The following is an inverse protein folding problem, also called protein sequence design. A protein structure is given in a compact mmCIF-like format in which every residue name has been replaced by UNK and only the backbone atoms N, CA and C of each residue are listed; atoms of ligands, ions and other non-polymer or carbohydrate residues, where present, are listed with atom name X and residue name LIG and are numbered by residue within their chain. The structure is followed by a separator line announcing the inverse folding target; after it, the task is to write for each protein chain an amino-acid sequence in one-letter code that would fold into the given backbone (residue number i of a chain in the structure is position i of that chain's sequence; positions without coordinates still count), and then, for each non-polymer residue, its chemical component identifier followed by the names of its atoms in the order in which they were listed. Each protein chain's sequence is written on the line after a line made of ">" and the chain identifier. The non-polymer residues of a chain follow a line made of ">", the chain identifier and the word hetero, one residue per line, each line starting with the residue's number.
data_IF_841869585640
#
_entry.id   IF_841869585640
#
_cell.length_a   1.000
_cell.length_b   1.000
_cell.length_c   1.000
_cell.angle_alpha   90.00
_cell.angle_beta   90.00
_cell.angle_gamma   90.00
#
_symmetry.space_group_name_H-M   'P 1'
#
loop_
_entity.id
_entity.type
_entity.pdbx_description
1 polymer ?
#
# COMPACT_ATOMS: atom_id res chain seq x y z
N UNK A 1 11.63 48.01 -41.58
CA UNK A 1 11.02 46.87 -41.44
C UNK A 1 12.22 46.01 -40.09
N UNK A 2 11.51 46.65 -38.73
CA UNK A 2 12.66 45.93 -38.30
C UNK A 2 12.62 44.39 -37.43
N UNK A 3 13.42 43.65 -37.46
CA UNK A 3 13.94 42.08 -37.23
C UNK A 3 14.02 42.04 -35.89
N UNK A 4 12.48 41.19 -35.61
CA UNK A 4 12.42 41.06 -33.81
C UNK A 4 13.73 40.06 -33.66
N UNK A 5 14.82 40.55 -32.82
CA UNK A 5 15.81 39.54 -32.15
C UNK A 5 15.04 38.44 -31.31
N UNK A 6 15.03 37.55 -30.76
CA UNK A 6 14.12 36.71 -30.22
C UNK A 6 15.56 36.22 -29.13
N UNK A 7 15.92 36.07 -28.10
CA UNK A 7 16.93 36.24 -27.42
C UNK A 7 17.27 34.39 -27.18
N UNK A 8 18.46 33.70 -27.94
CA UNK A 8 18.53 32.52 -27.78
C UNK A 8 18.75 31.60 -26.36
N UNK A 9 18.78 32.39 -25.07
CA UNK A 9 18.66 32.31 -23.87
C UNK A 9 17.71 31.80 -22.97
N UNK A 10 16.67 31.66 -23.56
CA UNK A 10 15.35 31.07 -23.26
C UNK A 10 14.94 29.55 -23.03
N UNK A 11 15.65 29.04 -24.36
CA UNK A 11 15.66 28.07 -24.60
C UNK A 11 16.50 26.70 -23.87
N UNK A 12 17.42 27.14 -23.30
CA UNK A 12 18.07 26.79 -22.41
C UNK A 12 17.29 26.27 -20.96
N UNK A 13 16.03 27.14 -20.50
CA UNK A 13 15.86 26.93 -19.04
C UNK A 13 14.29 25.89 -18.95
N UNK A 14 14.02 25.30 -20.55
CA UNK A 14 12.83 24.73 -20.63
C UNK A 14 13.55 22.95 -20.25
N UNK A 15 14.80 22.70 -19.74
CA UNK A 15 15.05 21.75 -19.82
C UNK A 15 15.39 21.32 -18.37
N UNK A 16 15.75 22.45 -17.54
CA UNK A 16 15.66 21.80 -15.93
C UNK A 16 14.31 21.43 -15.32
N UNK A 17 13.32 21.64 -16.16
CA UNK A 17 12.10 21.30 -15.64
C UNK A 17 11.42 20.25 -15.72
N UNK A 18 12.34 19.23 -16.49
CA UNK A 18 11.90 17.30 -16.21
C UNK A 18 11.99 17.27 -14.47
N UNK A 19 11.27 17.99 -14.25
CA UNK A 19 10.43 17.25 -12.55
C UNK A 19 10.00 16.02 -13.07
N UNK A 20 10.78 14.91 -13.14
CA UNK A 20 9.86 13.56 -13.27
C UNK A 20 8.57 13.21 -12.04
N UNK A 21 7.81 14.62 -12.39
CA UNK A 21 6.96 13.95 -11.57
C UNK A 21 6.69 12.36 -11.37
N UNK A 22 7.08 11.81 -10.12
CA UNK A 22 6.63 10.47 -10.32
C UNK A 22 5.12 10.21 -10.65
N UNK A 23 4.69 9.82 -11.15
CA UNK A 23 3.04 9.89 -11.49
C UNK A 23 2.55 8.98 -10.27
N UNK A 24 1.58 8.77 -9.27
CA UNK A 24 1.00 8.19 -8.53
C UNK A 24 0.83 7.03 -8.69
N UNK A 25 2.20 6.48 -8.39
CA UNK A 25 2.03 4.83 -8.66
C UNK A 25 0.99 3.90 -8.05
N UNK A 26 0.39 3.54 -8.63
CA UNK A 26 -0.88 2.92 -8.23
C UNK A 26 0.18 1.31 -7.43
N UNK A 27 0.15 1.39 -6.09
CA UNK A 27 1.24 1.17 -5.54
C UNK A 27 0.19 -0.49 -5.24
N UNK A 28 0.40 -1.44 -5.77
CA UNK A 28 -0.09 -3.33 -5.85
C UNK A 28 1.33 -3.92 -5.02
N UNK A 29 0.86 -4.16 -3.49
CA UNK A 29 1.35 -4.88 -2.70
C UNK A 29 0.68 -6.65 -2.75
N UNK A 30 1.47 -7.40 -2.94
CA UNK A 30 0.85 -9.03 -2.74
C UNK A 30 1.61 -9.98 -2.58
N UNK A 31 1.31 -11.04 -2.17
CA UNK A 31 1.73 -11.95 -1.51
C UNK A 31 1.49 -13.24 -0.80
N UNK A 32 2.32 -14.30 -0.73
CA UNK A 32 1.70 -15.53 0.78
C UNK A 32 2.26 -15.35 2.00
N UNK A 33 1.90 -15.72 2.45
CA UNK A 33 1.89 -16.04 4.15
C UNK A 33 2.18 -17.80 4.53
N UNK A 34 2.66 -17.57 5.62
CA UNK A 34 2.41 -18.88 6.70
C UNK A 34 3.08 -18.51 7.83
N UNK A 35 2.51 -19.40 8.66
CA UNK A 35 2.42 -18.63 10.19
C UNK A 35 1.74 -19.89 11.48
N UNK A 36 1.63 -18.87 12.88
CA UNK A 36 0.88 -19.68 13.64
C UNK A 36 0.01 -19.31 14.07
N UNK A 37 -1.63 -19.64 14.38
CA UNK A 37 -2.83 -18.72 14.52
C UNK A 37 -2.62 -18.50 15.95
N UNK A 38 -2.88 -17.13 16.71
CA UNK A 38 -3.39 -17.29 18.08
C UNK A 38 -4.41 -16.95 17.58
N UNK A 39 -5.79 -17.95 18.41
CA UNK A 39 -7.08 -17.78 18.56
C UNK A 39 -7.83 -16.60 19.68
N UNK A 40 -8.47 -15.82 20.09
CA UNK A 40 -9.31 -15.21 20.91
C UNK A 40 -10.94 -15.15 20.85
N UNK A 41 -11.66 -15.57 21.81
CA UNK A 41 -12.97 -15.76 21.23
C UNK A 41 -13.61 -14.23 21.27
N UNK A 42 -14.66 -13.75 20.11
CA UNK A 42 -14.97 -12.88 20.33
C UNK A 42 -16.42 -12.87 21.58
N UNK A 43 -17.10 -11.51 21.72
CA UNK A 43 -17.89 -11.21 22.95
C UNK A 43 -18.92 -11.43 22.13
N UNK A 44 -19.17 -12.65 21.89
CA UNK A 44 -21.17 -12.65 20.99
C UNK A 44 -21.73 -13.92 21.52
N UNK A 45 -22.66 -13.68 21.80
CA UNK A 45 -23.39 -14.86 22.22
C UNK A 45 -23.99 -16.28 21.50
N UNK A 46 -23.13 -16.77 20.51
CA UNK A 46 -22.92 -17.85 20.31
C UNK A 46 -21.85 -18.82 20.50
N UNK A 47 -21.38 -19.95 20.27
CA UNK A 47 -20.13 -20.47 20.46
C UNK A 47 -19.90 -20.63 18.55
N UNK A 48 -18.28 -20.73 18.72
CA UNK A 48 -18.11 -21.38 17.81
C UNK A 48 -18.01 -22.58 17.01
N UNK A 49 -17.31 -22.51 15.48
CA UNK A 49 -18.35 -23.56 15.01
C UNK A 49 -17.27 -24.80 15.61
N UNK A 50 -15.80 -24.82 16.29
CA UNK A 50 -14.82 -25.37 17.08
C UNK A 50 -14.77 -24.46 18.29
N UNK A 51 -13.95 -25.58 19.45
CA UNK A 51 -13.13 -25.11 20.21
C UNK A 51 -12.32 -24.43 19.76
N UNK A 52 -12.01 -22.95 20.48
CA UNK A 52 -11.40 -22.36 20.13
C UNK A 52 -9.65 -22.98 20.51
N UNK A 53 -9.66 -23.72 21.04
CA UNK A 53 -8.19 -24.68 21.48
C UNK A 53 -7.51 -25.15 20.06
N UNK A 54 -8.63 -25.60 19.52
CA UNK A 54 -8.17 -25.96 17.95
C UNK A 54 -7.70 -24.82 17.39
N UNK A 55 -7.78 -23.96 17.29
CA UNK A 55 -7.67 -22.55 16.31
C UNK A 55 -5.93 -22.45 17.13
N UNK A 56 -6.22 -21.94 18.27
CA UNK A 56 -4.80 -21.79 18.92
C UNK A 56 -3.50 -22.75 18.46
N UNK A 57 -2.67 -21.58 18.47
CA UNK A 57 -1.24 -22.53 17.69
C UNK A 57 -1.63 -23.68 16.51
N UNK A 58 -3.00 -23.24 15.58
CA UNK A 58 -2.65 -24.05 14.61
C UNK A 58 -1.91 -23.42 13.64
N UNK A 59 -1.30 -23.93 12.71
CA UNK A 59 -0.48 -23.70 11.54
C UNK A 59 -2.04 -22.59 10.48
N UNK A 60 -1.20 -21.63 10.10
CA UNK A 60 -2.16 -20.84 8.95
C UNK A 60 -1.50 -20.86 7.93
N UNK A 61 -2.06 -20.15 6.88
CA UNK A 61 -1.65 -20.25 4.97
C UNK A 61 -2.79 -19.20 4.61
N UNK A 62 -2.05 -18.33 4.07
CA UNK A 62 -2.45 -17.55 3.21
C UNK A 62 -2.26 -16.63 2.05
N UNK A 63 -3.29 -15.57 1.44
CA UNK A 63 -2.64 -14.51 0.12
C UNK A 63 -3.03 -13.35 0.56
N UNK A 64 -2.22 -12.40 0.23
CA UNK A 64 -3.03 -11.37 0.62
C UNK A 64 -2.77 -10.39 -0.80
N UNK A 65 -3.73 -9.06 -0.92
CA UNK A 65 -3.38 -8.28 -2.24
C UNK A 65 -3.93 -7.07 -1.79
N UNK A 66 -2.88 -5.79 -1.64
CA UNK A 66 -3.33 -4.54 -1.44
C UNK A 66 -3.06 -3.40 -2.71
N UNK A 67 -4.19 -2.45 -3.01
CA UNK A 67 -4.22 -1.68 -4.11
C UNK A 67 -4.07 -0.50 -3.23
N UNK A 68 -3.30 0.40 -3.93
CA UNK A 68 -3.11 1.76 -2.80
C UNK A 68 -3.22 3.09 -4.31
N UNK A 69 -3.95 2.94 -5.11
CA UNK A 69 -4.05 3.62 -6.33
C UNK A 69 -3.76 5.54 -5.97
N UNK A 70 -4.39 5.89 -5.17
CA UNK A 70 -5.20 7.28 -5.18
C UNK A 70 -4.92 7.35 -3.54
N UNK A 71 -4.43 7.17 -2.44
CA UNK A 71 -4.21 7.61 -0.64
C UNK A 71 -4.91 9.01 -0.63
N UNK A 72 -5.55 9.06 -0.17
CA UNK A 72 -5.78 10.58 0.38
C UNK A 72 -5.65 11.04 2.08
N UNK A 73 -5.21 11.85 1.99
CA UNK A 73 -4.70 12.25 3.24
C UNK A 73 -5.88 12.87 4.20
N UNK A 74 -5.84 12.04 5.83
CA UNK A 74 -7.36 12.39 6.55
C UNK A 74 -6.29 13.23 7.62
N UNK A 75 -5.49 12.45 7.99
CA UNK A 75 -5.10 13.04 9.55
C UNK A 75 -3.75 13.13 10.02
N UNK A 76 -3.20 13.30 10.67
CA UNK A 76 -1.68 13.10 11.37
C UNK A 76 -1.37 13.18 13.04
N UNK A 77 -1.01 12.18 13.70
CA UNK A 77 -0.87 12.55 14.83
C UNK A 77 0.11 14.25 15.17
N UNK A 78 -0.30 14.91 16.78
CA UNK A 78 0.34 15.70 17.19
C UNK A 78 1.47 15.66 16.94
N UNK A 79 2.58 15.03 16.97
CA UNK A 79 4.09 14.85 17.35
C UNK A 79 3.90 14.56 15.67
N UNK A 80 3.51 14.54 14.76
CA UNK A 80 3.70 14.06 13.66
C UNK A 80 4.48 12.43 13.72
N UNK A 81 4.01 11.47 14.75
CA UNK A 81 4.48 10.34 14.64
C UNK A 81 3.57 9.14 13.56
N UNK A 82 2.51 9.25 13.42
CA UNK A 82 1.41 8.86 12.46
C UNK A 82 0.88 9.29 11.61
N UNK A 83 0.41 8.96 10.74
CA UNK A 83 -0.61 9.42 9.38
C UNK A 83 -1.32 8.98 8.77
N UNK A 84 -2.58 9.14 8.55
CA UNK A 84 -4.10 8.19 8.51
C UNK A 84 -4.01 8.54 6.42
N UNK A 85 -4.71 7.68 6.12
CA UNK A 85 -4.72 7.82 4.83
C UNK A 85 -5.96 7.22 4.48
N UNK A 86 -7.38 7.59 3.67
CA UNK A 86 -8.42 6.67 3.64
C UNK A 86 -7.51 6.04 1.51
N UNK A 87 -7.94 4.84 1.86
CA UNK A 87 -7.66 4.16 0.37
C UNK A 87 -8.96 4.87 -0.97
N UNK A 88 -8.17 5.84 -1.55
CA UNK A 88 -9.15 6.61 -2.20
C UNK A 88 -9.82 5.51 -3.50
N UNK A 89 -9.93 6.24 -4.79
CA UNK A 89 -10.79 5.43 -5.75
C UNK A 89 -10.08 3.83 -6.68
N UNK A 90 -10.61 3.01 -6.45
CA UNK A 90 -10.23 1.76 -7.09
C UNK A 90 -9.01 1.11 -6.01
N UNK A 91 -8.86 1.43 -4.77
CA UNK A 91 -8.17 0.97 -4.05
C UNK A 91 -8.81 -0.28 -3.14
N UNK A 92 -8.15 -1.31 -2.82
CA UNK A 92 -8.51 -2.20 -2.04
C UNK A 92 -7.42 -2.83 -1.01
N UNK A 93 -8.27 -3.31 0.01
CA UNK A 93 -7.32 -4.84 0.58
C UNK A 93 -8.09 -6.05 0.77
N UNK A 94 -7.45 -6.89 0.16
CA UNK A 94 -7.84 -8.66 0.42
C UNK A 94 -7.15 -9.50 0.94
N UNK A 95 -7.14 -10.12 1.69
CA UNK A 95 -6.77 -11.34 2.47
C UNK A 95 -7.37 -12.43 2.28
N UNK A 96 -6.91 -13.54 2.08
CA UNK A 96 -7.78 -15.03 2.27
C UNK A 96 -6.92 -15.71 3.47
N UNK A 97 -7.29 -16.08 4.06
CA UNK A 97 -6.81 -17.44 5.02
C UNK A 97 -7.05 -18.77 5.22
N UNK A 98 -6.13 -19.76 5.62
CA UNK A 98 -6.33 -21.24 5.72
C UNK A 98 -5.98 -21.89 7.20
N UNK A 99 -6.93 -22.12 7.43
CA UNK A 99 -6.68 -22.78 9.26
C UNK A 99 -7.70 -23.41 9.52
N UNK A 100 -6.99 -24.71 9.71
CA UNK A 100 -7.55 -26.16 10.19
C UNK A 100 -8.58 -26.74 8.76
N UNK A 101 -8.14 -26.17 7.30
CA UNK A 101 -8.68 -26.94 6.15
C UNK A 101 -10.18 -25.55 5.80
N UNK A 102 -10.29 -24.67 7.12
CA UNK A 102 -11.14 -23.72 7.11
C UNK A 102 -10.92 -22.55 6.45
N UNK A 103 -11.61 -21.98 5.10
CA UNK A 103 -11.27 -20.61 4.84
C UNK A 103 -11.99 -19.08 5.00
N UNK A 104 -11.23 -18.54 5.60
CA UNK A 104 -11.99 -17.22 5.76
C UNK A 104 -10.99 -15.77 4.88
N UNK A 105 -12.20 -15.53 4.36
CA UNK A 105 -11.60 -14.13 3.19
C UNK A 105 -12.40 -12.79 3.53
N UNK A 106 -11.45 -11.95 3.63
CA UNK A 106 -11.35 -10.33 4.14
C UNK A 106 -10.86 -9.59 2.89
N UNK A 107 -12.24 -8.62 2.72
CA UNK A 107 -12.39 -8.08 1.70
C UNK A 107 -13.04 -6.41 1.87
N UNK A 108 -11.81 -5.25 1.22
CA UNK A 108 -12.95 -4.61 1.61
C UNK A 108 -12.28 -3.17 0.30
N UNK A 109 -13.21 -2.84 -0.47
CA UNK A 109 -13.03 -2.25 -1.31
C UNK A 109 -13.17 -1.32 -1.51
N UNK A 110 -12.95 0.28 -1.67
CA UNK A 110 -12.91 1.77 -1.84
C UNK A 110 -14.53 1.58 -2.44
N UNK A 111 -15.53 2.25 -1.45
CA UNK A 111 -16.39 2.78 -1.60
C UNK A 111 -16.96 3.32 -3.37
N UNK A 112 -18.22 2.92 -3.77
CA UNK A 112 -18.65 3.74 -5.13
C UNK A 112 -18.61 5.54 -4.74
N UNK A 113 -18.21 6.27 -5.38
CA UNK A 113 -18.00 7.88 -5.37
C UNK A 113 -19.95 8.00 -4.90
N UNK A 114 -19.81 8.46 -3.75
CA UNK A 114 -21.00 8.74 -3.19
C UNK A 114 -21.90 7.62 -2.34
N UNK A 115 -21.22 6.90 -2.09
CA UNK A 115 -21.93 6.05 -1.07
C UNK A 115 -21.33 6.29 0.48
N UNK A 116 -22.54 5.98 1.54
CA UNK A 116 -21.78 6.06 2.97
C UNK A 116 -20.49 5.17 3.53
N UNK A 117 -20.60 4.48 2.93
CA UNK A 117 -19.43 3.38 3.10
C UNK A 117 -18.12 4.01 3.24
N UNK A 118 -17.45 3.38 4.40
CA UNK A 118 -15.80 3.48 4.57
C UNK A 118 -14.71 2.64 3.44
N UNK A 119 -14.02 3.26 2.73
CA UNK A 119 -12.79 2.86 1.98
C UNK A 119 -11.94 2.01 3.33
N UNK A 120 -10.98 1.04 2.89
CA UNK A 120 -9.91 0.73 3.72
C UNK A 120 -8.47 1.80 3.66
N UNK A 121 -8.59 1.40 5.11
CA UNK A 121 -7.79 2.94 5.65
C UNK A 121 -6.24 2.16 5.49
N UNK A 122 -5.07 2.99 5.93
CA UNK A 122 -3.65 3.10 5.87
C UNK A 122 -2.79 3.94 6.61
N UNK A 123 -2.69 3.36 7.64
CA UNK A 123 -1.99 3.82 8.58
C UNK A 123 -0.44 3.77 8.69
N UNK A 124 0.25 4.96 8.36
CA UNK A 124 1.72 5.10 8.42
C UNK A 124 2.39 5.74 9.66
N UNK A 125 3.32 4.49 10.21
CA UNK A 125 3.90 5.38 11.60
C UNK A 125 5.23 4.85 12.19
N UNK A 126 6.09 5.39 12.96
CA UNK A 126 7.23 4.91 13.29
C UNK A 126 6.69 3.55 14.10
N UNK A 127 7.48 2.34 14.53
CA UNK A 127 7.90 1.35 14.79
C UNK A 127 8.39 1.01 15.92
N UNK A 128 9.26 1.99 16.51
CA UNK A 128 10.05 2.20 17.50
C UNK A 128 11.34 2.47 16.86
N UNK A 129 12.64 2.10 17.79
CA UNK A 129 13.88 2.19 17.47
C UNK A 129 14.51 2.11 15.96
N UNK A 130 14.29 3.06 14.70
CA UNK A 130 14.76 2.45 13.58
C UNK A 130 13.84 1.93 12.36
N UNK A 131 12.86 1.61 12.95
CA UNK A 131 11.45 0.92 12.72
C UNK A 131 10.34 1.68 11.72
N UNK A 132 9.99 1.12 10.94
CA UNK A 132 8.78 1.72 10.13
C UNK A 132 7.37 0.78 10.25
N UNK A 133 6.41 1.34 10.32
CA UNK A 133 5.04 0.50 10.38
C UNK A 133 3.97 0.72 9.14
N UNK A 134 3.74 0.26 8.09
CA UNK A 134 2.69 0.58 7.24
C UNK A 134 1.24 -0.36 7.64
N UNK A 135 -0.07 0.01 8.22
CA UNK A 135 -1.08 -0.94 8.44
C UNK A 135 -2.21 -0.04 7.49
N UNK A 136 -2.67 -1.75 7.08
CA UNK A 136 -3.95 -1.30 6.10
C UNK A 136 -5.05 -2.40 6.84
N UNK A 137 -6.09 -1.56 6.90
CA UNK A 137 -7.28 -1.90 7.61
C UNK A 137 -8.53 -1.72 6.90
N UNK A 138 -9.38 -2.63 7.24
CA UNK A 138 -10.75 -2.61 6.63
C UNK A 138 -11.66 -1.98 7.23
N UNK A 139 -11.48 -1.00 8.51
CA UNK A 139 -12.42 -0.12 8.66
C UNK A 139 -11.55 0.09 10.38
N UNK A 140 -11.98 1.47 11.44
CA UNK A 140 -11.20 1.34 12.62
C UNK A 140 -11.60 0.27 13.64
N UNK A 141 -12.78 -0.67 13.74
CA UNK A 141 -13.02 -1.10 14.67
C UNK A 141 -14.02 -2.49 13.87
N UNK A 142 -13.02 -3.95 13.62
CA UNK A 142 -13.66 -4.92 13.04
C UNK A 142 -14.23 -5.90 14.04
N UNK A 143 -15.16 -4.94 14.56
CA UNK A 143 -16.30 -6.03 15.46
C UNK A 143 -16.68 -6.50 15.33
N UNK A 144 -17.22 -6.80 14.15
CA UNK A 144 -18.09 -7.96 13.78
C UNK A 144 -17.73 -8.51 12.21
N UNK A 145 -16.68 -8.38 11.70
CA UNK A 145 -15.86 -8.51 10.30
C UNK A 145 -14.98 -7.45 9.96
N UNK A 146 -13.68 -8.32 10.10
CA UNK A 146 -12.62 -6.95 9.33
C UNK A 146 -11.19 -7.68 9.28
N UNK A 147 -10.31 -7.29 8.87
CA UNK A 147 -9.00 -7.75 9.35
C UNK A 147 -8.33 -5.95 8.77
N UNK A 148 -7.02 -6.97 9.81
CA UNK A 148 -5.57 -5.72 9.89
C UNK A 148 -4.68 -6.60 8.90
N UNK A 149 -3.79 -5.75 8.19
CA UNK A 149 -2.64 -6.26 7.65
C UNK A 149 -1.30 -4.93 7.96
N UNK A 150 -0.21 -5.56 8.46
CA UNK A 150 0.60 -4.65 9.48
C UNK A 150 1.58 -5.38 8.44
N UNK A 151 2.87 -4.26 8.16
CA UNK A 151 4.38 -4.58 7.37
C UNK A 151 5.33 -3.44 8.61
N UNK A 152 6.00 -4.39 8.94
CA UNK A 152 7.24 -3.84 9.84
C UNK A 152 8.59 -3.64 9.17
N UNK A 153 9.12 -3.12 8.92
CA UNK A 153 10.55 -2.46 8.13
C UNK A 153 11.44 -1.92 8.46
N UNK A 154 12.76 -1.90 8.65
CA UNK A 154 13.73 -0.72 8.68
C UNK A 154 13.12 0.92 8.53
N UNK A 155 12.94 1.66 8.91
CA UNK A 155 12.89 3.22 8.69
C UNK A 155 13.62 3.38 6.99
N UNK A 156 12.93 4.04 6.01
CA UNK A 156 13.04 4.08 4.70
C UNK A 156 12.86 2.89 4.13
N UNK A 157 12.64 1.68 4.24
CA UNK A 157 12.17 0.22 3.74
C UNK A 157 10.68 -0.10 3.11
N UNK A 158 9.82 0.73 3.45
CA UNK A 158 8.17 0.89 2.60
C UNK A 158 7.89 2.15 2.74
N UNK A 159 8.50 3.37 3.14
CA UNK A 159 7.60 4.75 2.63
C UNK A 159 9.25 5.53 2.92
N UNK A 160 8.83 6.72 2.08
CA UNK A 160 9.50 7.74 2.47
C UNK A 160 8.87 8.99 3.23
N UNK A 161 9.16 9.50 4.89
CA UNK A 161 8.27 10.19 4.97
C UNK A 161 6.75 9.48 5.91
N UNK A 162 5.67 10.64 5.80
CA UNK A 162 4.26 9.79 6.24
C UNK A 162 3.75 10.08 5.44
N UNK A 163 3.99 9.48 4.26
CA UNK A 163 3.60 9.84 2.94
C UNK A 163 2.90 8.51 2.20
N UNK A 164 1.45 8.23 2.12
CA UNK A 164 1.25 6.76 1.59
C UNK A 164 1.55 6.50 0.15
N UNK A 165 1.88 8.14 -0.79
CA UNK A 165 2.27 8.18 -2.36
C UNK A 165 3.55 6.86 -2.20
N UNK A 166 4.46 7.22 -1.33
CA UNK A 166 5.76 6.30 -1.39
C UNK A 166 5.76 5.29 -1.03
N UNK A 167 4.85 4.12 -0.85
CA UNK A 167 5.02 3.10 -0.93
C UNK A 167 5.60 2.30 -1.54
N UNK A 168 6.18 1.42 -0.73
CA UNK A 168 7.16 0.20 -1.67
C UNK A 168 7.75 -0.71 -0.84
N UNK A 169 8.41 -1.94 -1.14
CA UNK A 169 8.65 -2.92 -0.42
C UNK A 169 10.65 -2.73 -1.09
N UNK A 170 11.42 -2.41 -0.06
CA UNK A 170 12.56 -2.71 -0.43
C UNK A 170 13.09 -3.87 -0.34
N UNK A 171 13.34 -4.53 -1.95
CA UNK A 171 13.89 -5.60 -1.87
C UNK A 171 14.98 -6.39 -1.08
N UNK A 172 16.35 -5.12 -0.64
CA UNK A 172 17.08 -5.72 0.23
C UNK A 172 16.86 -5.60 1.93
N UNK A 173 15.51 -5.88 2.06
CA UNK A 173 14.90 -5.64 3.61
C UNK A 173 13.82 -5.42 3.56
N UNK A 174 13.30 -6.53 3.30
CA UNK A 174 12.00 -7.00 3.22
C UNK A 174 11.51 -7.13 4.58
N UNK A 175 10.11 -6.54 4.60
CA UNK A 175 9.12 -6.14 6.32
C UNK A 175 8.70 -7.54 6.68
N UNK A 176 8.80 -7.69 7.94
CA UNK A 176 7.54 -8.78 8.84
C UNK A 176 6.46 -8.40 8.53
N UNK A 177 5.83 -9.30 8.26
CA UNK A 177 4.19 -9.17 8.12
C UNK A 177 3.30 -9.65 9.43
N UNK A 178 2.82 -8.72 10.14
CA UNK A 178 1.74 -9.35 10.87
C UNK A 178 0.22 -9.38 10.50
N UNK A 179 -1.09 -10.01 10.82
CA UNK A 179 -2.09 -9.60 10.12
C UNK A 179 -3.12 -10.39 11.84
N UNK A 180 -4.21 -9.74 11.56
CA UNK A 180 -5.21 -9.94 12.59
C UNK A 180 -6.29 -10.04 11.68
N UNK A 181 -7.60 -11.08 11.76
CA UNK A 181 -8.78 -11.16 11.51
C UNK A 181 -9.69 -10.96 12.84
N UNK A 182 -10.95 -10.54 12.21
CA UNK A 182 -12.14 -11.13 13.01
C UNK A 182 -13.42 -11.46 12.13
N UNK A 183 -14.29 -12.48 12.68
CA UNK A 183 -15.33 -13.39 11.65
C UNK A 183 -16.47 -13.87 12.92
N UNK A 184 -16.93 -12.70 12.82
CA UNK A 184 -18.42 -12.90 13.64
C UNK A 184 -18.90 -14.37 13.32
N UNK A 185 -18.88 -15.13 11.81
CA UNK A 185 -19.83 -16.22 11.96
C UNK A 185 -18.37 -17.11 12.19
N UNK A 186 -17.69 -16.92 12.59
CA UNK A 186 -16.44 -17.80 13.35
C UNK A 186 -16.69 -17.97 14.94
N UNK A 187 -17.08 -16.35 15.49
CA UNK A 187 -17.22 -16.33 16.92
C UNK A 187 -15.89 -15.69 17.60
N UNK A 188 -14.75 -15.62 16.72
CA UNK A 188 -12.93 -15.61 16.83
C UNK A 188 -12.80 -14.41 16.27
N UNK A 189 -11.46 -14.35 17.21
CA UNK A 189 -10.66 -13.31 16.33
C UNK A 189 -9.64 -14.13 15.93
N UNK A 190 -8.16 -14.34 15.07
CA UNK A 190 -6.82 -14.85 14.58
C UNK A 190 -5.84 -13.82 14.45
N UNK A 191 -4.72 -13.65 15.34
CA UNK A 191 -3.55 -13.22 14.44
C UNK A 191 -2.30 -14.09 14.44
N UNK A 192 -1.68 -13.74 13.58
CA UNK A 192 -0.31 -13.92 13.68
C UNK A 192 0.53 -13.32 12.96
N UNK A 193 1.80 -13.86 13.80
CA UNK A 193 3.07 -12.51 12.72
C UNK A 193 3.34 -14.16 11.90
N UNK A 194 3.93 -13.72 10.66
CA UNK A 194 4.35 -14.75 9.85
C UNK A 194 5.60 -15.30 9.84
N UNK A 195 5.93 -16.70 9.62
CA UNK A 195 6.67 -17.47 9.89
C UNK A 195 7.95 -17.45 8.85
N UNK A 196 6.78 -17.00 7.80
CA UNK A 196 7.15 -17.19 6.03
C UNK A 196 6.18 -16.08 5.65
N UNK A 197 6.87 -15.26 4.51
CA UNK A 197 6.70 -14.74 3.76
C UNK A 197 6.83 -14.15 1.91
N UNK A 198 5.90 -13.90 1.23
CA UNK A 198 6.98 -13.86 -0.55
C UNK A 198 5.80 -13.08 -0.49
N UNK A 199 6.71 -11.86 -1.24
CA UNK A 199 6.38 -10.84 -2.13
C UNK A 199 6.26 -10.92 -3.22
N UNK A 200 5.25 -10.65 -4.17
CA UNK A 200 5.60 -10.77 -5.51
C UNK A 200 5.49 -8.95 -6.29
N UNK A 201 7.12 -8.94 -6.00
CA UNK A 201 7.24 -7.32 -6.52
C UNK A 201 7.00 -7.19 -8.00
N UNK A 202 6.28 -6.23 -8.11
CA UNK A 202 6.09 -5.99 -9.69
C UNK A 202 7.38 -5.63 -10.31
N UNK A 203 7.88 -6.16 -11.59
CA UNK A 203 9.10 -5.64 -12.02
C UNK A 203 8.88 -3.85 -12.19
N UNK A 204 10.12 -3.62 -11.79
CA UNK A 204 9.99 -1.74 -11.95
C UNK A 204 9.75 -1.42 -13.57
N UNK A 205 8.68 -0.87 -13.24
CA UNK A 205 8.30 -0.46 -14.80
C UNK A 205 9.79 0.56 -15.38
N UNK A 206 11.08 0.20 -16.44
CA UNK A 206 11.64 1.11 -16.53
C UNK A 206 11.01 2.47 -17.11
N UNK A 207 11.59 3.62 -16.31
CA UNK A 207 11.32 4.89 -16.61
C UNK A 207 11.32 4.98 -18.01
N UNK A 208 10.20 5.35 -19.11
CA UNK A 208 9.93 5.69 -20.18
C UNK A 208 11.21 6.66 -20.50
N UNK A 209 12.51 6.20 -21.27
CA UNK A 209 13.76 7.71 -20.59
C UNK A 209 13.48 8.42 -21.28
N UNK A 210 12.99 9.76 -20.07
CA UNK A 210 12.45 10.81 -20.26
C UNK A 210 13.56 11.56 -21.52
N UNK A 211 14.68 11.32 -20.73
CA UNK A 211 15.98 11.79 -21.93
C UNK A 211 16.16 11.72 -23.44
N UNK A 212 15.40 10.51 -23.71
CA UNK A 212 15.32 10.04 -24.92
C UNK A 212 13.95 10.81 -25.76
N UNK A 213 12.65 10.93 -25.22
CA UNK A 213 11.94 11.75 -25.67
C UNK A 213 12.79 13.28 -25.79
N UNK A 214 12.91 13.88 -24.83
CA UNK A 214 13.84 15.39 -24.50
C UNK A 214 14.35 15.21 -25.61
N UNK A 215 15.73 14.51 -25.83
CA UNK A 215 16.74 14.88 -27.32
C UNK A 215 15.82 14.60 -28.66
N UNK A 216 14.81 14.01 -28.71
CA UNK A 216 14.00 13.55 -29.93
C UNK A 216 12.83 15.06 -30.05
N UNK A 217 12.54 15.63 -29.12
CA UNK A 217 11.58 17.27 -28.84
C UNK A 217 13.15 18.11 -29.55
N UNK A 218 14.04 18.09 -29.26
CA UNK A 218 15.20 18.87 -28.81
C UNK A 218 15.83 18.97 -30.78
N UNK A 219 15.95 17.69 -30.97
CA UNK A 219 16.38 17.19 -32.50
C UNK A 219 15.07 17.51 -33.21
N UNK A 220 13.89 17.69 -32.89
CA UNK A 220 12.78 17.94 -34.28
C UNK A 220 12.64 19.64 -33.98
N UNK A 221 13.33 20.51 -32.74
CA UNK A 221 13.29 21.68 -32.72
C UNK A 221 14.23 22.20 -33.95
N UNK A 222 15.13 21.75 -33.91
CA UNK A 222 16.70 21.80 -34.08
C UNK A 222 16.39 21.70 -36.22
N UNK A 223 15.67 20.64 -36.43
CA UNK A 223 15.57 20.47 -37.38
C UNK A 223 14.74 21.30 -37.93
N UNK A 224 13.49 21.72 -37.46
CA UNK A 224 12.79 22.72 -38.10
C UNK A 224 12.87 23.85 -38.00
N UNK A 225 14.05 24.30 -37.80
CA UNK A 225 14.93 25.59 -37.50
C UNK A 225 15.68 25.62 -38.40
N UNK A 226 16.36 24.53 -39.46
CA UNK A 226 17.23 24.70 -40.31
C UNK A 226 15.87 24.67 -41.60
N UNK A 227 15.13 24.41 -41.58
CA UNK A 227 13.55 24.29 -42.63
C UNK A 227 13.34 26.06 -43.09
N UNK A 228 13.26 26.97 -42.11
CA UNK A 228 12.71 28.41 -42.57
C UNK A 228 13.96 29.00 -42.69
#
# INVERSE_FOLDING_TARGET
>A
MPFLHLPWRTVLLAVASACTCWPAQAIVLRGTFAGIASAEPLPLNFPPPRPIDDYDGATITGSFEVNVPDPEFHLSGDDGSFAYFLNGHGGFLSMTFRVLGEQFDVHRASPPPGSSDFPSLILLGGGGAGTQTAQFLTDFRPRFGGGILTLTGPTGSLFTGLDASTLHLDPDALPSLQTYFADSRAGMTISFEATSVTFDLATPVPEAPAVWMGLAGLALVAAARRRR
#
